data_IF_263720470543
#
_entry.id   IF_263720470543
#
_cell.length_a   1.000
_cell.length_b   1.000
_cell.length_c   1.000
_cell.angle_alpha   90.00
_cell.angle_beta   90.00
_cell.angle_gamma   90.00
#
_symmetry.space_group_name_H-M   'P 1'
#
loop_
_entity.id
_entity.type
_entity.pdbx_description
1 polymer ?
#
# COMPACT_ATOMS: atom_id res chain seq x y z
N UNK A 1 -19.16 -19.57 16.58
CA UNK A 1 -18.10 -19.17 17.10
C UNK A 1 -16.75 -20.83 16.84
N UNK A 2 -17.20 -21.92 17.26
CA UNK A 2 -16.47 -22.86 17.76
C UNK A 2 -15.91 -22.98 16.04
N UNK A 3 -16.85 -23.17 14.86
CA UNK A 3 -16.60 -23.42 14.06
C UNK A 3 -15.34 -22.20 13.06
N UNK A 4 -16.00 -21.22 13.23
CA UNK A 4 -14.98 -19.92 12.75
C UNK A 4 -13.33 -20.43 13.28
N UNK A 5 -13.24 -20.47 14.86
CA UNK A 5 -12.12 -21.00 15.66
C UNK A 5 -11.17 -22.11 14.79
N UNK A 6 -11.74 -22.90 14.51
CA UNK A 6 -11.43 -24.15 14.10
C UNK A 6 -10.93 -24.15 12.72
N UNK A 7 -11.71 -23.25 11.86
CA UNK A 7 -11.21 -22.70 10.77
C UNK A 7 -10.21 -21.69 10.24
N UNK A 8 -9.86 -20.98 11.47
CA UNK A 8 -8.62 -20.34 11.22
C UNK A 8 -7.33 -20.97 11.75
N UNK A 9 -7.78 -21.88 13.05
CA UNK A 9 -6.71 -22.46 12.90
C UNK A 9 -6.07 -23.42 11.81
N UNK A 10 -7.18 -24.55 11.32
CA UNK A 10 -6.65 -24.65 9.51
C UNK A 10 -6.25 -23.98 8.52
N UNK A 11 -6.77 -22.58 8.81
CA UNK A 11 -6.42 -21.87 7.51
C UNK A 11 -4.72 -21.39 7.86
N UNK A 12 -4.25 -21.36 9.05
CA UNK A 12 -2.40 -21.08 9.47
C UNK A 12 -2.18 -22.62 9.10
N UNK A 13 -2.57 -23.16 9.38
CA UNK A 13 -1.73 -24.83 9.03
C UNK A 13 -1.73 -24.71 7.45
N UNK A 14 -2.53 -24.51 6.77
CA UNK A 14 -2.92 -24.67 5.62
C UNK A 14 -2.16 -23.86 5.05
N UNK A 15 -1.82 -22.91 4.93
CA UNK A 15 -0.72 -21.56 4.79
C UNK A 15 0.46 -21.99 4.96
N UNK A 16 0.64 -22.69 5.90
CA UNK A 16 2.08 -22.76 6.11
C UNK A 16 2.70 -24.21 5.18
N UNK A 17 1.32 -25.57 5.19
CA UNK A 17 1.92 -26.43 4.42
C UNK A 17 2.13 -26.47 3.05
N UNK A 18 1.10 -25.18 2.16
CA UNK A 18 1.05 -24.37 0.98
C UNK A 18 2.46 -23.88 0.34
N UNK A 19 3.20 -23.35 1.21
CA UNK A 19 4.48 -22.50 1.44
C UNK A 19 5.25 -23.56 1.36
N UNK A 20 5.51 -24.36 2.39
CA UNK A 20 6.55 -25.76 2.29
C UNK A 20 6.62 -26.77 0.65
N UNK A 21 5.05 -27.04 0.58
CA UNK A 21 4.68 -27.53 -0.82
C UNK A 21 5.45 -26.91 -1.88
N UNK A 22 4.77 -25.80 -2.15
CA UNK A 22 5.41 -24.39 -3.26
C UNK A 22 7.02 -24.91 -3.23
N UNK A 23 7.55 -24.37 -2.10
CA UNK A 23 8.96 -24.60 -1.95
C UNK A 23 9.27 -25.65 -2.60
N UNK A 24 9.26 -26.69 -2.25
CA UNK A 24 9.21 -28.26 -3.19
C UNK A 24 8.95 -28.75 -4.54
N UNK A 25 8.28 -27.74 -4.85
CA UNK A 25 7.38 -27.83 -6.37
C UNK A 25 8.61 -27.00 -7.33
N UNK A 26 9.04 -25.63 -6.62
CA UNK A 26 9.81 -25.02 -7.34
C UNK A 26 10.98 -25.62 -7.26
N UNK A 27 11.68 -25.94 -6.11
CA UNK A 27 13.41 -26.69 -6.79
C UNK A 27 13.34 -27.64 -7.24
N UNK A 28 11.86 -28.47 -7.49
CA UNK A 28 11.98 -29.58 -8.36
C UNK A 28 12.06 -28.86 -9.91
N UNK A 29 10.97 -28.03 -10.27
CA UNK A 29 10.80 -27.63 -11.43
C UNK A 29 12.49 -26.87 -12.21
N UNK A 30 13.02 -26.35 -10.94
CA UNK A 30 14.64 -25.51 -11.33
C UNK A 30 15.44 -26.91 -11.80
N UNK A 31 15.54 -28.17 -11.42
CA UNK A 31 16.14 -28.93 -11.35
C UNK A 31 16.03 -29.56 -12.81
N UNK A 32 14.33 -29.87 -13.17
CA UNK A 32 13.98 -30.29 -14.30
C UNK A 32 14.01 -29.20 -15.74
N UNK A 33 14.13 -28.21 -15.58
CA UNK A 33 14.54 -26.98 -16.46
C UNK A 33 16.22 -26.40 -16.13
N UNK A 34 16.75 -27.44 -15.72
CA UNK A 34 17.88 -27.24 -15.53
C UNK A 34 18.84 -25.73 -15.23
N UNK A 35 17.96 -24.74 -14.33
CA UNK A 35 18.01 -23.65 -14.26
C UNK A 35 19.79 -23.46 -12.89
N UNK A 36 19.76 -24.30 -12.60
CA UNK A 36 20.80 -24.19 -11.69
C UNK A 36 22.05 -23.47 -11.70
N UNK A 37 22.45 -23.70 -12.80
CA UNK A 37 23.64 -22.55 -13.60
C UNK A 37 23.05 -21.13 -13.75
N UNK A 38 21.71 -20.94 -14.13
CA UNK A 38 21.53 -19.62 -14.99
C UNK A 38 21.44 -18.62 -13.72
N UNK A 39 21.24 -18.88 -12.43
CA UNK A 39 21.35 -18.23 -11.48
C UNK A 39 22.70 -17.48 -11.26
N UNK A 40 23.82 -17.73 -11.33
CA UNK A 40 24.97 -17.42 -11.75
C UNK A 40 24.84 -16.13 -12.63
N UNK A 41 24.67 -16.24 -13.80
CA UNK A 41 24.64 -15.79 -15.37
C UNK A 41 23.99 -14.51 -15.14
N UNK A 42 22.71 -14.98 -14.91
CA UNK A 42 21.45 -14.05 -14.21
C UNK A 42 21.94 -12.89 -13.69
N UNK A 43 22.83 -13.59 -12.48
CA UNK A 43 23.32 -12.47 -11.25
C UNK A 43 24.78 -11.20 -11.77
N UNK A 44 25.39 -12.28 -12.76
CA UNK A 44 26.03 -11.74 -13.37
C UNK A 44 25.63 -10.50 -14.62
N UNK A 45 24.61 -10.67 -15.12
CA UNK A 45 23.48 -9.94 -16.09
C UNK A 45 22.67 -8.90 -15.52
N UNK A 46 22.45 -8.77 -14.24
CA UNK A 46 22.06 -8.09 -13.62
C UNK A 46 22.42 -7.19 -12.46
N UNK A 47 23.99 -7.43 -12.19
CA UNK A 47 24.76 -6.73 -11.81
C UNK A 47 25.41 -6.00 -12.66
N UNK A 48 25.23 -5.81 -14.12
CA UNK A 48 25.63 -4.64 -15.33
C UNK A 48 25.04 -3.55 -15.01
N UNK A 49 25.93 -2.62 -15.18
CA UNK A 49 25.46 -1.46 -14.28
C UNK A 49 24.34 -0.56 -15.43
N UNK A 50 23.36 -0.05 -15.14
CA UNK A 50 21.90 0.38 -15.85
C UNK A 50 22.94 1.53 -16.67
N UNK A 51 22.31 1.58 -18.34
CA UNK A 51 22.83 3.00 -18.80
C UNK A 51 22.54 4.02 -18.68
N UNK A 52 21.72 4.08 -17.75
CA UNK A 52 21.27 5.28 -16.82
C UNK A 52 21.93 5.95 -16.01
N UNK A 53 22.86 4.86 -15.27
CA UNK A 53 23.70 5.33 -14.02
C UNK A 53 25.03 5.37 -15.10
N UNK A 54 25.41 4.99 -15.80
CA UNK A 54 26.18 5.13 -16.80
C UNK A 54 26.47 6.49 -17.30
N UNK A 55 25.44 6.96 -17.67
CA UNK A 55 25.03 8.88 -18.52
C UNK A 55 25.12 9.51 -17.36
N UNK A 56 24.42 9.20 -16.32
CA UNK A 56 25.00 10.23 -14.83
C UNK A 56 26.11 10.46 -14.68
N UNK A 57 27.05 9.06 -14.25
CA UNK A 57 28.12 9.24 -13.91
C UNK A 57 28.85 10.00 -14.85
N UNK A 58 28.74 9.70 -16.01
CA UNK A 58 29.05 10.48 -17.54
C UNK A 58 29.27 12.24 -17.33
N UNK A 59 28.19 12.29 -17.13
CA UNK A 59 27.53 13.55 -16.62
C UNK A 59 28.00 14.61 -15.93
N UNK A 60 28.59 13.67 -14.37
CA UNK A 60 28.94 14.13 -13.36
C UNK A 60 30.50 13.82 -13.44
N UNK A 61 31.08 13.17 -14.66
CA UNK A 61 32.80 13.23 -14.78
C UNK A 61 32.90 14.81 -15.75
N UNK A 62 32.15 15.11 -16.87
CA UNK A 62 32.19 16.06 -17.47
C UNK A 62 32.50 17.25 -16.82
N UNK A 63 31.22 17.49 -15.85
CA UNK A 63 30.79 18.64 -15.10
C UNK A 63 32.54 18.47 -14.16
N UNK A 64 32.82 17.60 -13.58
CA UNK A 64 34.33 17.64 -12.69
C UNK A 64 34.96 17.88 -13.58
N UNK A 65 35.47 17.14 -14.55
CA UNK A 65 36.40 17.67 -15.46
C UNK A 65 36.38 19.17 -15.92
N UNK A 66 35.41 19.63 -16.09
CA UNK A 66 35.15 21.04 -16.66
C UNK A 66 35.08 21.88 -14.93
N UNK A 67 35.46 21.77 -13.93
CA UNK A 67 35.28 22.38 -12.71
C UNK A 67 36.52 21.93 -11.87
N UNK A 68 37.72 21.52 -12.67
CA UNK A 68 38.86 20.91 -12.05
C UNK A 68 39.71 22.17 -12.40
N UNK A 69 39.55 22.86 -11.35
CA UNK A 69 40.94 24.13 -10.82
C UNK A 69 40.65 24.30 -9.64
N UNK A 70 40.31 23.50 -8.44
CA UNK A 70 40.08 23.86 -6.93
C UNK A 70 39.04 22.73 -6.32
N UNK A 71 39.97 22.22 -5.54
CA UNK A 71 39.61 20.75 -4.51
C UNK A 71 38.98 19.31 -4.74
N UNK A 72 39.67 18.11 -4.33
CA UNK A 72 39.53 17.12 -4.17
C UNK A 72 38.85 16.96 -2.71
N UNK A 73 37.36 17.24 -2.72
CA UNK A 73 36.01 16.93 -1.89
C UNK A 73 35.58 15.76 -1.82
N UNK A 74 36.36 14.83 -1.16
CA UNK A 74 35.65 13.81 -0.74
C UNK A 74 33.98 13.30 -1.40
N UNK A 75 33.60 13.23 -2.04
CA UNK A 75 32.14 12.06 -2.13
C UNK A 75 32.34 11.19 -2.04
N UNK A 76 31.31 10.61 -1.22
CA UNK A 76 30.03 10.07 -1.79
C UNK A 76 29.01 9.35 -0.89
N UNK A 77 29.42 9.78 0.83
CA UNK A 77 28.71 9.45 1.74
C UNK A 77 27.61 10.39 1.88
N UNK A 78 28.00 11.43 2.67
CA UNK A 78 27.28 12.29 3.54
C UNK A 78 26.20 13.35 2.43
N UNK A 79 26.21 13.15 1.17
CA UNK A 79 25.54 14.20 -0.15
C UNK A 79 24.00 13.00 -0.25
N UNK A 80 23.92 11.38 -0.34
CA UNK A 80 23.51 10.42 -0.53
C UNK A 80 22.22 10.86 0.83
N UNK A 81 22.82 10.22 2.43
CA UNK A 81 22.22 10.31 3.20
C UNK A 81 20.50 11.72 3.80
N UNK A 82 20.79 12.66 2.88
CA UNK A 82 19.33 13.37 2.26
C UNK A 82 18.12 12.88 1.82
N UNK A 83 19.20 12.54 0.51
CA UNK A 83 18.04 11.35 -0.69
C UNK A 83 17.57 10.45 -0.27
N UNK A 84 18.22 9.79 0.78
CA UNK A 84 17.36 8.86 1.08
C UNK A 84 16.24 8.72 2.20
N UNK A 85 16.74 9.78 2.95
CA UNK A 85 15.57 10.62 4.00
C UNK A 85 14.43 11.80 3.22
N UNK A 86 14.49 11.90 2.41
CA UNK A 86 13.37 12.56 1.71
C UNK A 86 12.71 11.70 0.83
N UNK A 87 13.04 10.30 0.17
CA UNK A 87 12.49 8.99 0.28
C UNK A 87 12.00 8.61 1.20
N UNK A 88 12.02 8.53 1.90
CA UNK A 88 11.58 7.88 3.35
C UNK A 88 10.05 8.46 3.74
N UNK A 89 10.25 9.83 3.63
CA UNK A 89 9.55 11.00 3.80
C UNK A 89 8.77 11.01 3.04
N UNK A 90 8.85 10.91 1.75
CA UNK A 90 8.05 10.48 0.46
C UNK A 90 6.85 9.67 0.76
N UNK A 91 7.76 8.34 1.08
CA UNK A 91 6.81 6.66 1.03
C UNK A 91 5.81 7.37 2.57
N UNK A 92 6.28 7.92 3.77
CA UNK A 92 5.50 7.98 4.70
C UNK A 92 4.56 8.89 4.04
N UNK A 93 4.43 9.72 3.56
CA UNK A 93 3.74 10.75 3.20
C UNK A 93 2.71 10.00 2.41
N UNK A 94 3.09 9.30 1.73
CA UNK A 94 2.14 8.82 0.52
C UNK A 94 1.20 7.85 1.54
N UNK A 95 2.18 6.90 2.75
CA UNK A 95 1.32 5.94 3.42
C UNK A 95 -0.12 7.10 3.99
N UNK A 96 0.38 8.64 4.84
CA UNK A 96 -0.54 9.57 5.14
C UNK A 96 -1.54 9.87 4.68
N UNK A 97 -1.18 9.70 2.97
CA UNK A 97 -2.34 10.01 2.18
C UNK A 97 -3.28 9.00 2.21
N UNK A 98 -3.10 7.83 2.32
CA UNK A 98 -4.04 6.67 2.16
C UNK A 98 -4.99 7.05 3.04
N UNK A 99 -4.21 6.46 4.44
CA UNK A 99 -5.04 7.07 5.88
C UNK A 99 -6.43 7.88 5.94
N UNK A 100 -5.78 9.12 5.05
CA UNK A 100 -6.43 10.60 5.36
C UNK A 100 -7.37 10.35 4.18
N UNK A 101 -7.66 9.48 3.01
CA UNK A 101 -8.47 9.04 1.60
C UNK A 101 -9.32 7.91 2.31
N UNK A 102 -8.96 7.20 3.14
CA UNK A 102 -9.85 6.47 3.76
C UNK A 102 -10.58 6.60 4.73
N UNK A 103 -10.17 7.55 5.71
CA UNK A 103 -10.89 8.44 6.33
C UNK A 103 -11.54 9.61 6.22
N UNK A 104 -11.62 10.16 5.15
CA UNK A 104 -12.40 10.98 3.84
C UNK A 104 -13.38 9.92 3.15
N UNK A 105 -13.57 8.96 2.83
CA UNK A 105 -14.23 7.83 2.12
C UNK A 105 -15.61 7.47 3.23
N UNK A 106 -14.96 7.45 4.39
CA UNK A 106 -15.85 7.13 5.80
C UNK A 106 -16.76 8.38 6.37
N UNK A 107 -15.80 9.35 6.63
CA UNK A 107 -16.49 10.66 6.81
C UNK A 107 -17.69 10.89 5.54
N UNK A 108 -17.92 10.72 4.34
CA UNK A 108 -18.03 10.64 3.11
C UNK A 108 -19.45 9.94 3.39
N UNK A 109 -19.26 8.53 3.64
CA UNK A 109 -20.56 7.62 4.11
C UNK A 109 -21.52 7.82 5.20
N UNK A 110 -20.89 8.68 6.53
CA UNK A 110 -21.50 9.22 7.51
C UNK A 110 -22.05 10.56 6.85
N UNK A 111 -21.47 11.54 6.49
CA UNK A 111 -22.42 12.05 5.51
C UNK A 111 -23.73 12.00 4.71
N UNK A 112 -23.02 11.29 3.89
CA UNK A 112 -24.79 10.37 2.61
C UNK A 112 -25.90 10.25 3.78
N UNK A 113 -25.08 9.19 5.17
CA UNK A 113 -26.83 8.88 6.07
C UNK A 113 -27.32 9.73 6.64
N UNK A 114 -26.64 10.77 7.30
CA UNK A 114 -27.32 11.51 7.94
C UNK A 114 -28.12 12.61 6.75
N UNK A 115 -27.58 13.00 5.70
CA UNK A 115 -28.12 13.80 4.97
C UNK A 115 -29.50 12.95 4.72
N UNK A 116 -29.45 11.41 4.42
CA UNK A 116 -30.74 10.88 3.78
C UNK A 116 -31.57 10.41 4.99
N UNK A 117 -31.11 10.93 6.15
CA UNK A 117 -31.59 10.83 7.47
C UNK A 117 -32.67 12.04 7.73
N UNK A 118 -32.13 13.18 7.34
CA UNK A 118 -32.86 14.35 7.11
C UNK A 118 -33.77 14.59 6.05
N UNK A 119 -33.38 13.86 4.73
CA UNK A 119 -34.76 13.77 3.68
C UNK A 119 -36.00 13.08 4.15
N UNK A 120 -36.85 14.20 3.96
CA UNK A 120 -38.09 13.24 4.41
C UNK A 120 -39.03 12.98 2.88
N UNK A 121 -38.38 12.32 2.55
CA UNK A 121 -39.35 11.18 1.39
C UNK A 121 -39.35 9.88 1.74
N UNK A 122 -41.11 9.73 1.58
CA UNK A 122 -41.54 8.53 2.69
C UNK A 122 -41.28 6.91 1.83
N UNK A 123 -41.21 7.04 0.52
CA UNK A 123 -41.41 6.12 -0.65
C UNK A 123 -40.80 4.92 -0.81
N UNK A 124 -39.33 4.94 -0.32
CA UNK A 124 -38.50 3.93 -0.63
C UNK A 124 -37.17 3.01 0.38
N UNK A 125 -38.09 3.04 1.21
CA UNK A 125 -37.17 3.20 2.85
C UNK A 125 -36.90 1.82 2.97
N UNK A 126 -36.44 0.47 2.14
CA UNK A 126 -36.14 -0.19 2.19
C UNK A 126 -35.12 -0.18 1.76
N UNK A 127 -34.84 -0.15 0.47
CA UNK A 127 -33.73 -0.63 -0.37
C UNK A 127 -32.78 0.63 0.07
N UNK A 128 -33.05 1.73 0.01
CA UNK A 128 -32.26 3.34 0.05
C UNK A 128 -30.91 2.63 0.98
N UNK A 129 -30.65 2.02 1.82
CA UNK A 129 -30.01 1.70 2.63
C UNK A 129 -28.92 0.51 2.05
N UNK A 130 -29.59 -0.38 1.51
CA UNK A 130 -28.83 -1.10 0.48
C UNK A 130 -27.75 -0.49 -0.59
N UNK A 131 -28.82 0.54 -1.40
CA UNK A 131 -27.84 0.92 -2.50
C UNK A 131 -27.11 2.15 -1.90
N UNK A 132 -27.34 2.46 -0.85
CA UNK A 132 -26.16 3.69 -0.31
C UNK A 132 -25.09 3.16 0.60
N UNK A 133 -25.06 2.05 0.40
CA UNK A 133 -23.84 1.05 1.09
C UNK A 133 -23.30 0.60 -0.35
N UNK A 134 -23.66 -0.29 -1.15
CA UNK A 134 -23.78 -0.37 -2.39
C UNK A 134 -23.06 1.09 -3.47
N UNK A 135 -23.88 1.59 -3.46
CA UNK A 135 -23.13 2.65 -4.06
C UNK A 135 -21.36 3.42 -3.49
N UNK A 136 -21.67 3.25 -2.31
CA UNK A 136 -20.27 3.99 -1.60
C UNK A 136 -19.42 2.63 -1.32
N UNK A 137 -19.36 1.56 -1.51
CA UNK A 137 -18.71 0.33 -1.70
C UNK A 137 -17.93 0.48 -2.57
N UNK A 138 -18.32 0.79 -4.03
CA UNK A 138 -18.01 0.89 -5.71
C UNK A 138 -17.52 1.79 -5.75
N UNK A 139 -18.01 3.17 -5.35
CA UNK A 139 -17.41 4.31 -5.00
C UNK A 139 -15.48 4.03 -4.62
N UNK A 140 -16.04 3.48 -3.14
CA UNK A 140 -14.14 3.49 -2.57
C UNK A 140 -13.47 2.25 -3.45
N UNK A 141 -14.08 1.35 -4.11
CA UNK A 141 -13.21 0.58 -4.70
C UNK A 141 -12.47 1.01 -6.08
N UNK A 142 -13.35 2.16 -7.04
CA UNK A 142 -13.15 2.64 -7.65
C UNK A 142 -11.79 3.74 -7.09
N UNK A 143 -11.81 4.31 -6.27
CA UNK A 143 -10.63 4.86 -5.57
C UNK A 143 -9.29 4.18 -5.28
N UNK A 144 -9.67 3.25 -4.57
CA UNK A 144 -8.69 2.51 -4.51
C UNK A 144 -7.45 1.70 -5.70
N UNK A 145 -8.46 1.38 -6.67
CA UNK A 145 -8.08 0.84 -8.24
C UNK A 145 -6.94 2.00 -8.75
N UNK A 146 -7.25 3.41 -8.75
CA UNK A 146 -7.16 4.82 -8.91
C UNK A 146 -5.73 4.99 -8.64
N UNK A 147 -5.46 4.89 -6.89
CA UNK A 147 -4.63 4.88 -6.01
C UNK A 147 -3.64 4.13 -6.34
N UNK A 148 -4.13 2.68 -6.79
CA UNK A 148 -2.86 1.75 -6.63
C UNK A 148 -1.75 2.02 -8.38
N UNK A 149 -2.82 2.43 -9.69
CA UNK A 149 -1.72 2.77 -10.30
C UNK A 149 -0.86 4.13 -10.17
N UNK A 150 -1.86 5.16 -9.45
CA UNK A 150 -1.01 6.30 -8.97
C UNK A 150 0.41 5.70 -8.12
N UNK A 151 0.39 4.81 -7.18
CA UNK A 151 1.11 4.12 -6.24
C UNK A 151 2.09 3.48 -7.20
N UNK A 152 1.62 2.73 -8.00
CA UNK A 152 2.82 2.10 -8.70
C UNK A 152 3.57 3.23 -9.85
N UNK A 153 2.97 4.10 -10.57
CA UNK A 153 3.72 5.13 -11.08
C UNK A 153 4.92 6.09 -9.93
N UNK A 154 4.23 6.68 -8.84
CA UNK A 154 5.13 7.30 -7.85
C UNK A 154 6.30 6.50 -7.50
N UNK A 155 5.76 4.96 -7.13
CA UNK A 155 6.96 3.70 -6.71
C UNK A 155 8.20 3.76 -7.91
N UNK A 156 8.18 3.90 -9.21
CA UNK A 156 9.08 3.66 -10.10
C UNK A 156 9.47 5.06 -10.39
N UNK A 157 8.75 6.26 -10.09
CA UNK A 157 9.52 7.17 -10.08
C UNK A 157 10.41 7.90 -9.49
N UNK A 158 10.06 7.29 -7.88
CA UNK A 158 10.86 7.25 -6.78
C UNK A 158 12.65 6.04 -6.79
N UNK A 159 12.12 5.25 -7.74
CA UNK A 159 13.34 4.10 -7.73
C UNK A 159 14.20 5.07 -8.87
N UNK A 160 13.73 5.49 -10.14
CA UNK A 160 14.38 6.20 -11.20
C UNK A 160 15.26 7.31 -9.94
N UNK A 161 14.83 8.39 -9.46
CA UNK A 161 15.36 8.89 -8.66
C UNK A 161 16.47 8.88 -7.73
N UNK A 162 16.38 7.53 -7.39
CA UNK A 162 17.40 6.86 -6.52
C UNK A 162 18.95 6.25 -7.05
N UNK A 163 18.36 6.71 -8.56
CA UNK A 163 19.43 5.67 -9.28
C UNK A 163 20.49 4.97 -8.96
N UNK A 164 19.88 3.56 -8.49
CA UNK A 164 20.70 2.57 -8.28
C UNK A 164 21.42 2.14 -9.20
N UNK A 165 22.74 1.66 -8.98
CA UNK A 165 23.78 0.21 -9.40
C UNK A 165 23.58 -0.54 -10.01
N UNK A 166 22.14 -1.11 -9.85
CA UNK A 166 22.31 -2.36 -10.50
C UNK A 166 20.88 -2.68 -10.72
N UNK A 167 20.61 -3.55 -11.82
CA UNK A 167 19.56 -3.85 -12.11
C UNK A 167 18.46 -4.40 -11.17
N UNK A 168 19.16 -5.78 -10.35
CA UNK A 168 18.40 -6.01 -9.29
C UNK A 168 18.44 -5.30 -8.39
N UNK A 169 19.11 -4.83 -8.31
CA UNK A 169 18.69 -3.49 -6.87
C UNK A 169 18.02 -2.87 -7.23
N UNK A 170 17.32 -2.61 -8.24
CA UNK A 170 16.53 -1.51 -9.21
C UNK A 170 15.10 -2.19 -8.59
N UNK A 171 14.92 -3.26 -9.65
CA UNK A 171 13.74 -4.22 -9.38
C UNK A 171 13.12 -4.41 -7.48
N UNK A 172 14.77 -5.33 -7.23
CA UNK A 172 13.77 -5.49 -5.63
C UNK A 172 13.55 -4.44 -4.82
N UNK A 173 13.96 -3.02 -5.05
CA UNK A 173 13.29 -1.24 -4.61
C UNK A 173 12.00 -1.20 -5.07
N UNK A 174 11.95 -1.47 -5.98
CA UNK A 174 10.51 -1.06 -6.71
C UNK A 174 9.67 -1.80 -6.56
N UNK A 175 9.76 -3.19 -6.13
CA UNK A 175 9.05 -4.74 -5.59
C UNK A 175 8.50 -3.72 -4.94
N UNK A 176 9.69 -3.84 -3.84
CA UNK A 176 9.35 -3.65 -1.80
C UNK A 176 8.66 -2.29 -1.74
N UNK A 177 8.70 -1.52 -2.71
CA UNK A 177 7.98 0.35 -2.62
C UNK A 177 6.65 -0.08 -3.02
N UNK A 178 6.43 -0.41 -4.19
CA UNK A 178 4.97 -0.87 -4.61
C UNK A 178 4.18 -1.97 -3.52
N UNK A 179 5.14 -3.06 -3.18
CA UNK A 179 3.72 -3.68 -2.51
C UNK A 179 3.56 -2.75 -1.27
N UNK A 180 4.84 -2.71 -0.79
CA UNK A 180 4.58 -1.86 0.76
C UNK A 180 3.05 -0.68 0.39
N UNK A 181 3.42 0.28 -0.45
CA UNK A 181 2.18 1.37 -0.97
C UNK A 181 0.89 0.51 -1.22
N UNK A 182 0.76 -0.91 -2.08
CA UNK A 182 -0.46 -1.53 -2.25
C UNK A 182 -0.84 -2.28 -0.96
N UNK A 183 0.21 -2.95 -0.30
CA UNK A 183 -0.60 -3.90 0.84
C UNK A 183 -1.30 -2.45 1.72
N UNK A 184 -0.92 -1.14 2.30
CA UNK A 184 -1.44 -0.60 3.17
C UNK A 184 -2.55 -0.20 2.66
N UNK A 185 -2.94 0.17 1.17
CA UNK A 185 -4.12 0.87 0.19
C UNK A 185 -4.75 -0.03 0.22
N UNK A 186 -4.79 -1.48 0.41
CA UNK A 186 -5.83 -2.41 0.14
C UNK A 186 -6.31 -3.08 1.28
N UNK A 187 -5.49 -2.86 2.58
CA UNK A 187 -5.93 -3.44 3.72
C UNK A 187 -6.20 -2.27 4.89
N UNK A 188 -6.03 -1.00 4.33
CA UNK A 188 -6.28 -0.02 5.31
C UNK A 188 -7.75 0.30 5.81
N UNK A 189 -8.77 0.09 4.77
CA UNK A 189 -10.09 0.32 4.71
C UNK A 189 -10.76 -0.84 5.44
N UNK A 190 -10.23 -2.32 5.32
CA UNK A 190 -10.47 -3.62 6.10
C UNK A 190 -10.31 -3.62 7.49
N UNK A 191 -8.90 -2.66 7.94
CA UNK A 191 -8.72 -2.68 9.22
C UNK A 191 -9.34 -1.37 9.79
N UNK A 192 -9.48 -0.93 9.15
CA UNK A 192 -10.21 0.46 9.45
C UNK A 192 -11.85 -0.23 9.70
N UNK A 193 -12.42 -1.03 9.15
CA UNK A 193 -13.58 -1.36 9.60
C UNK A 193 -13.66 -2.62 10.33
N UNK A 194 -12.75 -3.47 10.53
CA UNK A 194 -12.45 -4.63 11.55
C UNK A 194 -12.29 -3.48 12.87
N UNK A 195 -11.65 -2.80 13.14
CA UNK A 195 -10.74 -2.39 14.38
C UNK A 195 -11.44 -1.45 15.01
N UNK A 196 -11.74 -0.17 14.62
CA UNK A 196 -12.21 1.32 14.27
C UNK A 196 -13.43 1.40 14.41
N UNK A 197 -14.46 0.65 13.60
CA UNK A 197 -15.75 0.74 13.05
C UNK A 197 -16.53 0.39 14.61
N UNK A 198 -17.48 0.97 15.28
CA UNK A 198 -18.47 1.19 16.26
C UNK A 198 -17.26 0.88 17.78
N UNK A 199 -16.30 0.74 17.80
CA UNK A 199 -15.82 0.53 18.50
C UNK A 199 -15.19 2.11 20.06
N UNK A 200 -15.31 3.26 18.72
CA UNK A 200 -15.30 4.54 19.20
C UNK A 200 -16.52 5.41 19.42
N UNK A 201 -17.86 4.28 20.03
CA UNK A 201 -18.66 5.01 20.13
C UNK A 201 -19.21 5.24 21.46
N UNK A 202 -18.76 6.70 22.27
CA UNK A 202 -19.13 7.07 23.37
C UNK A 202 -20.55 5.89 24.27
N UNK A 203 -20.86 6.29 25.61
CA UNK A 203 -21.89 5.65 26.06
C UNK A 203 -23.17 7.13 25.28
N UNK A 204 -24.16 6.42 25.82
CA UNK A 204 -25.53 7.16 25.38
C UNK A 204 -25.36 8.49 26.09
N UNK A 205 -25.38 9.58 25.95
CA UNK A 205 -25.46 10.98 26.54
C UNK A 205 -24.01 11.48 26.57
N UNK A 206 -23.07 10.91 26.22
CA UNK A 206 -21.97 11.62 25.67
C UNK A 206 -21.19 10.75 24.65
N UNK A 207 -21.77 11.06 23.17
CA UNK A 207 -21.06 10.70 21.87
C UNK A 207 -19.93 11.05 21.75
N UNK A 208 -18.90 10.47 21.13
CA UNK A 208 -17.41 11.10 20.52
C UNK A 208 -17.68 11.66 19.70
N UNK A 209 -17.99 12.97 19.34
CA UNK A 209 -17.73 13.57 17.69
C UNK A 209 -16.48 13.82 17.82
N UNK A 210 -15.99 13.25 16.29
CA UNK A 210 -14.68 12.86 15.47
C UNK A 210 -14.19 14.35 14.93
N UNK A 211 -15.31 15.11 14.73
CA UNK A 211 -15.62 16.50 14.18
C UNK A 211 -16.53 17.10 14.41
N UNK A 212 -16.41 18.04 15.61
CA UNK A 212 -17.36 18.70 16.02
C UNK A 212 -18.74 18.78 16.14
N UNK A 213 -19.37 17.39 15.11
CA UNK A 213 -20.83 17.72 14.63
C UNK A 213 -21.34 16.26 14.12
N UNK A 214 -19.56 15.33 13.56
CA UNK A 214 -20.17 13.89 12.84
C UNK A 214 -20.29 12.64 14.18
N UNK A 215 -21.29 12.32 14.22
CA UNK A 215 -21.89 10.76 14.87
C UNK A 215 -20.96 9.68 14.08
N UNK A 216 -20.12 9.33 15.21
CA UNK A 216 -19.15 7.47 14.90
C UNK A 216 -20.33 6.35 14.59
N UNK A 217 -20.16 5.77 13.30
CA UNK A 217 -20.92 4.57 12.83
C UNK A 217 -21.31 3.74 13.73
N UNK A 218 -22.66 3.03 13.84
CA UNK A 218 -23.08 2.27 14.96
C UNK A 218 -22.82 1.49 13.76
N UNK A 219 -22.44 -0.18 14.91
CA UNK A 219 -22.89 -1.37 14.48
C UNK A 219 -23.99 -1.61 14.66
N UNK A 220 -24.99 -2.43 13.29
CA UNK A 220 -25.77 -2.98 13.16
C UNK A 220 -26.59 -3.70 14.61
N UNK A 221 -28.09 -4.29 14.94
CA UNK A 221 -28.33 -5.10 16.09
C UNK A 221 -27.47 -6.49 16.24
N UNK A 222 -27.37 -6.93 15.08
CA UNK A 222 -26.25 -8.36 14.50
C UNK A 222 -25.08 -8.22 14.60
N UNK A 223 -24.40 -6.99 14.77
CA UNK A 223 -22.73 -6.91 14.82
C UNK A 223 -22.00 -6.43 13.80
N UNK A 224 -20.90 -5.62 13.48
CA UNK A 224 -20.43 -5.63 12.52
C UNK A 224 -19.81 -6.05 11.21
N UNK A 225 -19.99 -7.86 11.96
CA UNK A 225 -19.32 -8.64 11.16
C UNK A 225 -20.01 -8.81 9.77
N UNK A 226 -21.26 -9.02 9.62
CA UNK A 226 -22.28 -8.79 8.48
C UNK A 226 -22.19 -8.02 7.25
N UNK A 227 -20.94 -6.75 7.58
CA UNK A 227 -20.76 -6.05 6.83
C UNK A 227 -19.80 -6.16 5.84
N UNK A 228 -18.71 -6.83 5.89
CA UNK A 228 -18.13 -6.75 4.55
C UNK A 228 -18.51 -7.24 3.54
#
# INVERSE_FOLDING_TARGET
ISATVFFSIFMALWATMFMEHWKRRQMRLNYIWDLTGFEEEEEEHKNHPRADYEFRVMQKRLRKEHKSKGDQEKLTCVDRMPAYITILIMMCFLICVTFAIVFGVVLYRISIKTALHMSSTPTFRSNVRATVKSTAAIINLIIIIIMDEIYGAVARWLTVLEVPKTDKSFEERLIFKTFVLKFVNAFTPIVYLAFFRGRLVGRPGKYLYVVGSYRMEECAHAGCLMRF
#
